data_IF_698567965003
#
_entry.id   IF_698567965003
#
_cell.length_a   1.000
_cell.length_b   1.000
_cell.length_c   1.000
_cell.angle_alpha   90.00
_cell.angle_beta   90.00
_cell.angle_gamma   90.00
#
_symmetry.space_group_name_H-M   'P 1'
#
loop_
_entity.id
_entity.type
_entity.pdbx_description
1 polymer ?
#
# COMPACT_ATOMS: atom_id res chain seq x y z
N UNK A 1 67.68 -19.33 60.18
CA UNK A 1 68.63 -19.10 60.91
C UNK A 1 68.78 -17.58 61.38
N UNK A 2 68.40 -16.58 60.23
CA UNK A 2 68.73 -15.12 60.98
C UNK A 2 67.73 -14.66 61.59
N UNK A 3 66.49 -14.86 61.73
CA UNK A 3 65.42 -14.01 62.12
C UNK A 3 65.25 -13.64 64.13
N UNK A 4 66.86 -14.73 64.55
CA UNK A 4 66.62 -14.45 66.05
C UNK A 4 67.70 -13.48 66.34
N UNK A 5 68.25 -12.65 65.51
CA UNK A 5 69.49 -11.93 65.65
C UNK A 5 68.86 -10.15 65.31
N UNK A 6 67.73 -10.32 64.70
CA UNK A 6 67.00 -8.73 64.27
C UNK A 6 66.57 -8.46 65.06
N UNK A 7 67.25 -7.08 65.72
CA UNK A 7 66.43 -6.10 66.57
C UNK A 7 64.27 -6.00 66.65
N UNK A 8 64.37 -5.58 67.39
CA UNK A 8 62.64 -6.13 67.56
C UNK A 8 62.20 -5.19 66.48
N UNK A 9 62.20 -4.19 66.14
CA UNK A 9 62.05 -3.20 64.90
C UNK A 9 62.35 -3.67 63.36
N UNK A 10 62.97 -4.75 63.14
CA UNK A 10 63.57 -5.20 62.09
C UNK A 10 61.98 -6.33 62.12
N UNK A 11 62.09 -6.96 62.49
CA UNK A 11 60.53 -8.37 62.76
C UNK A 11 59.42 -7.38 62.80
N UNK A 12 59.30 -6.18 63.16
CA UNK A 12 57.77 -5.37 62.86
C UNK A 12 57.94 -4.71 61.30
N UNK A 13 58.92 -4.43 60.88
CA UNK A 13 59.11 -3.78 59.58
C UNK A 13 58.62 -4.77 58.72
N UNK A 14 59.59 -6.21 58.91
CA UNK A 14 58.98 -7.10 57.62
C UNK A 14 57.86 -7.40 57.70
N UNK A 15 56.94 -7.95 59.07
CA UNK A 15 55.47 -8.24 59.15
C UNK A 15 54.66 -7.17 58.87
N UNK A 16 54.60 -5.57 58.97
CA UNK A 16 53.90 -4.54 58.03
C UNK A 16 54.18 -4.77 56.69
N UNK A 17 55.91 -4.37 56.49
CA UNK A 17 55.95 -5.11 55.23
C UNK A 17 55.46 -5.58 54.46
N UNK A 18 54.98 -7.00 54.83
CA UNK A 18 54.35 -7.88 54.06
C UNK A 18 53.10 -7.91 53.73
N UNK A 19 52.47 -6.90 54.94
CA UNK A 19 51.00 -7.04 55.17
C UNK A 19 50.59 -5.50 54.05
N UNK A 20 51.46 -4.66 54.55
CA UNK A 20 51.04 -3.57 52.98
C UNK A 20 51.93 -3.62 51.78
N UNK A 21 52.43 -5.19 51.43
CA UNK A 21 52.88 -5.54 50.05
C UNK A 21 51.61 -6.49 49.69
N UNK A 22 51.07 -7.07 50.05
CA UNK A 22 49.64 -7.56 50.05
C UNK A 22 48.46 -6.60 49.64
N UNK A 23 48.12 -6.10 50.53
CA UNK A 23 47.41 -5.00 50.37
C UNK A 23 47.84 -4.15 49.32
N UNK A 24 48.77 -3.49 48.87
CA UNK A 24 49.02 -3.04 47.45
C UNK A 24 48.97 -3.96 45.99
N UNK A 25 48.85 -5.33 46.59
CA UNK A 25 48.89 -6.48 45.67
C UNK A 25 47.51 -6.75 45.16
N UNK A 26 46.76 -6.62 45.89
CA UNK A 26 45.17 -7.03 46.01
C UNK A 26 44.76 -5.57 45.47
N UNK A 27 44.88 -4.56 46.02
CA UNK A 27 44.61 -3.38 45.64
C UNK A 27 44.66 -2.98 43.77
N UNK A 28 45.74 -3.48 43.39
CA UNK A 28 46.39 -3.53 42.15
C UNK A 28 45.59 -4.51 41.15
N UNK A 29 45.23 -5.95 41.92
CA UNK A 29 44.60 -6.51 41.14
C UNK A 29 43.05 -6.40 41.28
N UNK A 30 42.44 -6.00 42.32
CA UNK A 30 41.23 -5.50 42.14
C UNK A 30 40.91 -4.01 41.19
N UNK A 31 41.56 -3.24 41.25
CA UNK A 31 41.67 -2.14 40.21
C UNK A 31 41.90 -2.92 38.61
N UNK A 32 42.86 -3.65 38.32
CA UNK A 32 42.74 -4.54 36.60
C UNK A 32 41.83 -5.47 36.58
N UNK A 33 40.81 -5.92 37.53
CA UNK A 33 39.81 -6.90 37.75
C UNK A 33 38.82 -5.86 37.08
N UNK A 34 38.29 -4.74 37.93
CA UNK A 34 37.23 -4.17 38.09
C UNK A 34 37.46 -3.26 36.81
N UNK A 35 38.47 -2.81 36.07
CA UNK A 35 38.38 -2.02 35.03
C UNK A 35 38.09 -3.12 33.88
N UNK A 36 38.51 -4.49 34.00
CA UNK A 36 38.04 -5.20 32.92
C UNK A 36 36.44 -5.41 32.58
N UNK A 37 35.96 -5.29 34.37
CA UNK A 37 34.33 -5.77 34.07
C UNK A 37 33.93 -4.74 33.41
N UNK A 38 33.99 -3.32 33.87
CA UNK A 38 33.95 -1.86 33.28
C UNK A 38 33.42 -2.18 31.70
N UNK A 39 34.96 -2.22 31.41
CA UNK A 39 34.86 -2.17 29.76
C UNK A 39 33.73 -3.17 29.56
N UNK A 40 34.09 -4.27 29.52
CA UNK A 40 32.97 -5.05 29.34
C UNK A 40 31.34 -5.10 29.63
N UNK A 41 31.25 -4.02 30.51
CA UNK A 41 29.71 -3.79 30.32
C UNK A 41 29.78 -2.76 29.48
N UNK A 42 30.32 -1.93 29.37
CA UNK A 42 30.20 -0.67 28.10
C UNK A 42 30.27 -0.70 26.76
N UNK A 43 30.75 -2.18 26.43
CA UNK A 43 30.58 -2.89 25.32
C UNK A 43 29.02 -3.56 25.09
N UNK A 44 28.59 -4.29 25.76
CA UNK A 44 27.26 -4.98 26.36
C UNK A 44 26.17 -3.75 25.93
N UNK A 45 26.40 -2.48 26.55
CA UNK A 45 25.82 -1.85 26.95
C UNK A 45 25.26 -0.86 25.50
N UNK A 46 26.94 -0.29 25.14
CA UNK A 46 26.94 0.16 23.29
C UNK A 46 26.56 -0.74 22.48
N UNK A 47 26.61 -2.54 22.51
CA UNK A 47 25.87 -2.47 21.57
C UNK A 47 24.15 -3.01 21.87
N UNK A 48 23.81 -3.09 22.81
CA UNK A 48 22.29 -3.47 22.98
C UNK A 48 21.52 -1.97 22.77
N UNK A 49 22.19 -0.76 22.95
CA UNK A 49 21.73 0.85 22.52
C UNK A 49 21.54 0.78 21.08
N UNK A 50 22.52 0.02 20.50
CA UNK A 50 22.70 0.02 19.18
C UNK A 50 21.69 -0.90 18.21
N UNK A 51 21.48 -2.05 19.37
CA UNK A 51 20.34 -2.98 18.89
C UNK A 51 18.75 -1.98 18.91
N UNK A 52 19.02 -1.64 19.99
CA UNK A 52 17.74 -0.62 20.35
C UNK A 52 17.37 0.42 19.20
N UNK A 53 18.69 0.84 18.41
CA UNK A 53 18.48 1.75 17.31
C UNK A 53 17.83 1.05 15.95
N UNK A 54 18.28 -0.02 16.24
CA UNK A 54 17.93 -0.64 14.86
C UNK A 54 16.50 -1.00 14.67
N UNK A 55 16.08 -1.38 16.12
CA UNK A 55 14.38 -2.12 16.03
C UNK A 55 14.00 -0.76 16.18
N UNK A 56 14.00 0.41 16.22
CA UNK A 56 13.45 1.56 16.45
C UNK A 56 13.54 2.04 15.21
N UNK A 57 14.55 2.05 14.04
CA UNK A 57 14.43 2.30 12.44
C UNK A 57 13.37 1.01 12.09
N UNK A 58 13.47 0.20 11.95
CA UNK A 58 12.56 -0.79 11.58
C UNK A 58 10.77 -0.37 11.94
N UNK A 59 10.74 -0.28 13.22
CA UNK A 59 9.33 0.07 13.71
C UNK A 59 8.86 1.58 12.66
N UNK A 60 9.92 2.56 12.63
CA UNK A 60 9.72 3.76 11.89
C UNK A 60 9.57 3.52 10.41
N UNK A 61 9.80 2.26 9.54
CA UNK A 61 9.39 1.83 7.94
C UNK A 61 8.79 1.11 8.50
N UNK A 62 8.28 0.26 9.31
CA UNK A 62 6.55 -0.18 9.51
C UNK A 62 5.51 0.84 9.21
N UNK A 63 5.36 1.42 10.12
CA UNK A 63 4.85 2.84 10.28
C UNK A 63 4.44 3.43 9.01
N UNK A 64 5.84 4.01 8.03
CA UNK A 64 6.12 4.57 7.14
C UNK A 64 5.32 3.28 5.73
N UNK A 65 5.47 2.39 5.61
CA UNK A 65 4.73 0.82 4.88
C UNK A 65 3.25 1.04 5.20
N UNK A 66 2.91 0.97 6.44
CA UNK A 66 1.47 1.47 7.00
C UNK A 66 0.51 2.52 6.18
N UNK A 67 1.54 3.60 5.84
CA UNK A 67 1.42 4.83 5.52
C UNK A 67 0.76 5.01 3.91
N UNK A 68 1.85 3.94 3.53
CA UNK A 68 1.82 3.42 1.73
C UNK A 68 0.24 2.70 1.69
N UNK A 69 0.22 1.84 2.54
CA UNK A 69 -0.75 1.16 2.17
C UNK A 69 -2.27 1.10 2.60
N UNK A 70 -1.91 2.55 3.60
CA UNK A 70 -3.60 3.37 3.76
C UNK A 70 -4.12 4.31 2.90
N UNK A 71 -3.19 4.45 1.98
CA UNK A 71 -3.78 5.07 0.63
C UNK A 71 -4.19 4.61 -0.26
N UNK A 72 -3.94 2.96 -0.65
CA UNK A 72 -4.08 2.24 -1.17
C UNK A 72 -5.56 1.45 -1.02
N UNK A 73 -6.01 1.15 0.59
CA UNK A 73 -7.20 0.82 0.96
C UNK A 73 -7.88 1.53 2.12
N UNK A 74 -7.86 2.72 2.35
CA UNK A 74 -8.85 4.04 2.87
C UNK A 74 -9.26 5.19 2.20
N UNK A 75 -10.37 5.07 1.94
CA UNK A 75 -11.36 6.08 0.84
C UNK A 75 -11.10 7.22 1.31
N UNK A 76 -10.18 7.61 2.68
CA UNK A 76 -10.19 8.82 3.25
C UNK A 76 -9.01 9.22 2.74
N UNK A 77 -8.20 8.34 2.64
CA UNK A 77 -6.46 8.83 2.38
C UNK A 77 -6.58 8.95 0.89
N UNK A 78 -5.98 10.11 0.28
CA UNK A 78 -6.40 10.84 -1.05
C UNK A 78 -4.98 10.74 -1.48
N UNK A 79 -3.99 11.32 -0.64
CA UNK A 79 -2.79 11.96 -0.31
C UNK A 79 -1.53 10.87 -0.03
N UNK A 80 -0.43 10.83 -0.57
CA UNK A 80 0.52 9.88 0.47
C UNK A 80 1.83 11.03 0.46
N UNK A 81 1.76 10.67 2.54
CA UNK A 81 2.60 12.14 2.97
C UNK A 81 3.44 11.48 3.72
N UNK A 82 4.82 10.64 2.69
CA UNK A 82 5.56 9.47 3.33
C UNK A 82 7.07 10.27 3.45
N UNK A 83 8.11 10.25 3.44
CA UNK A 83 9.56 10.84 3.25
C UNK A 83 9.96 9.46 1.78
N UNK A 84 10.19 10.19 0.76
CA UNK A 84 10.55 9.73 -0.38
C UNK A 84 12.09 10.07 -0.66
N UNK A 85 12.96 10.62 0.34
CA UNK A 85 13.86 10.90 0.59
C UNK A 85 14.43 9.68 1.55
N UNK A 86 15.28 8.66 0.99
CA UNK A 86 15.87 7.83 1.88
C UNK A 86 17.05 8.33 2.61
N UNK A 87 17.89 9.43 2.45
CA UNK A 87 19.06 10.25 3.18
C UNK A 87 18.13 10.56 4.42
N UNK A 88 17.12 11.14 4.49
CA UNK A 88 15.97 12.06 5.11
C UNK A 88 14.94 11.41 6.17
N UNK A 89 15.11 10.10 6.12
CA UNK A 89 14.49 9.44 7.17
C UNK A 89 15.46 9.21 8.68
N UNK A 90 14.84 8.72 9.58
CA UNK A 90 15.59 8.54 10.74
C UNK A 90 16.88 7.56 10.42
N UNK A 91 16.62 6.79 10.12
CA UNK A 91 17.48 5.95 9.72
C UNK A 91 18.71 6.47 8.40
N UNK A 92 18.15 7.04 7.32
CA UNK A 92 19.03 7.69 6.14
C UNK A 92 20.20 8.55 7.01
N UNK A 93 19.66 9.57 7.88
CA UNK A 93 20.36 10.59 8.80
C UNK A 93 21.35 9.58 9.56
N UNK A 94 20.86 8.47 10.05
CA UNK A 94 21.98 7.70 10.90
C UNK A 94 23.18 7.08 10.11
N UNK A 95 22.62 6.35 8.89
CA UNK A 95 23.30 5.15 8.04
C UNK A 95 24.48 6.58 7.55
N UNK A 96 24.37 7.70 7.29
CA UNK A 96 24.79 8.77 6.17
C UNK A 96 25.86 9.46 6.88
N UNK A 97 25.67 9.49 8.46
CA UNK A 97 26.08 9.85 9.99
C UNK A 97 27.28 9.32 10.20
N UNK A 98 28.07 9.79 11.69
CA UNK A 98 28.85 9.33 11.90
C UNK A 98 28.49 8.04 13.02
N UNK A 99 27.24 8.05 13.14
CA UNK A 99 26.72 6.85 14.10
C UNK A 99 27.46 5.45 13.84
N UNK A 100 26.74 5.29 12.33
CA UNK A 100 27.25 4.58 11.27
C UNK A 100 28.69 3.78 11.48
N UNK A 101 29.65 4.82 11.64
CA UNK A 101 31.06 4.78 11.50
C UNK A 101 31.72 4.34 13.00
N UNK A 102 30.53 4.72 14.14
CA UNK A 102 31.17 4.21 15.16
C UNK A 102 30.52 2.69 15.88
N UNK A 103 29.23 3.06 15.40
CA UNK A 103 28.80 1.18 15.05
C UNK A 103 29.35 0.19 14.64
N UNK A 104 30.25 0.67 13.15
CA UNK A 104 31.07 -0.75 12.35
C UNK A 104 32.44 -0.26 13.28
N UNK A 105 32.67 0.40 14.33
CA UNK A 105 34.33 0.02 14.88
C UNK A 105 33.82 -0.71 15.88
N UNK A 106 32.27 -0.24 16.56
CA UNK A 106 32.29 -1.21 17.53
C UNK A 106 31.21 -3.20 17.41
N UNK A 107 31.20 -3.00 16.06
CA UNK A 107 30.39 -4.26 15.52
C UNK A 107 31.04 -4.53 14.13
N UNK A 108 32.46 -4.54 13.40
CA UNK A 108 33.23 -4.50 12.38
C UNK A 108 32.42 -5.62 11.47
N UNK A 109 31.18 -6.38 11.82
CA UNK A 109 30.71 -8.01 11.22
C UNK A 109 29.38 -7.41 10.25
N UNK A 110 29.21 -5.65 10.83
CA UNK A 110 27.66 -5.05 10.18
C UNK A 110 28.14 -4.38 9.14
N UNK A 111 29.25 -3.63 8.63
CA UNK A 111 29.53 -2.95 7.81
C UNK A 111 29.21 -3.65 6.52
N UNK A 112 29.73 -4.84 6.06
CA UNK A 112 29.27 -5.63 4.80
C UNK A 112 27.90 -5.90 4.61
N UNK A 113 26.73 -5.95 5.33
CA UNK A 113 25.03 -5.96 6.03
C UNK A 113 24.80 -4.55 5.45
N UNK A 114 25.46 -3.41 6.22
CA UNK A 114 24.84 -1.84 5.96
C UNK A 114 24.98 -1.80 4.53
N UNK A 115 25.31 -2.19 4.15
CA UNK A 115 26.18 -1.69 2.60
C UNK A 115 25.14 -2.34 1.44
N UNK A 116 24.76 -3.46 1.97
CA UNK A 116 24.08 -4.39 1.38
C UNK A 116 22.43 -3.69 1.36
N UNK A 117 21.94 -3.21 2.76
CA UNK A 117 20.53 -2.41 2.81
C UNK A 117 20.44 -0.98 2.24
N UNK A 118 21.78 -0.48 1.64
CA UNK A 118 21.88 0.62 0.99
C UNK A 118 20.81 0.93 -0.17
N UNK A 119 20.75 -0.03 -0.93
CA UNK A 119 20.02 -0.13 -2.20
C UNK A 119 18.62 -0.21 -2.07
N UNK A 120 18.42 -1.33 -1.36
CA UNK A 120 16.94 -1.61 -1.37
C UNK A 120 16.08 -0.63 -0.55
N UNK A 121 16.89 0.23 0.71
CA UNK A 121 16.54 0.86 1.06
C UNK A 121 16.09 2.57 0.34
N UNK A 122 17.51 3.09 -1.13
CA UNK A 122 17.05 3.73 -1.53
C UNK A 122 15.29 3.64 -2.92
N UNK A 123 15.50 2.22 -3.14
CA UNK A 123 14.36 1.54 -3.77
C UNK A 123 13.24 1.43 -2.94
N UNK A 124 12.76 0.97 -2.15
CA UNK A 124 11.85 1.53 -1.10
C UNK A 124 11.08 3.01 -0.96
N UNK A 125 12.31 3.98 -1.17
CA UNK A 125 11.89 5.45 -0.88
C UNK A 125 11.36 5.95 -2.02
N UNK A 126 11.79 5.05 -3.34
CA UNK A 126 11.72 5.67 -4.71
C UNK A 126 10.26 5.14 -4.82
N UNK A 127 9.69 4.00 -4.50
CA UNK A 127 8.72 3.30 -4.94
C UNK A 127 8.03 3.90 -4.66
N UNK A 128 7.78 4.88 -3.12
CA UNK A 128 6.34 5.97 -3.13
C UNK A 128 6.47 7.11 -3.85
N UNK A 129 7.21 7.40 -4.93
CA UNK A 129 6.82 8.48 -5.68
C UNK A 129 6.44 7.94 -7.10
N UNK A 130 6.52 6.73 -7.44
CA UNK A 130 5.97 6.13 -8.50
C UNK A 130 4.53 5.59 -8.23
N UNK A 131 4.26 5.22 -6.53
CA UNK A 131 2.83 5.01 -6.17
C UNK A 131 2.39 6.32 -6.46
N UNK A 132 2.86 7.41 -5.64
CA UNK A 132 1.87 8.84 -6.27
C UNK A 132 1.35 8.93 -7.29
N UNK A 133 2.64 8.59 -7.95
CA UNK A 133 1.93 8.83 -9.61
C UNK A 133 1.61 8.31 -10.15
N UNK A 134 1.38 7.09 -9.78
CA UNK A 134 0.26 5.92 -10.66
C UNK A 134 -1.48 5.76 -9.50
N UNK A 135 -1.37 6.63 -8.52
CA UNK A 135 -2.16 6.16 -7.57
C UNK A 135 -3.56 6.86 -8.60
N UNK A 136 -4.46 6.47 -8.61
CA UNK A 136 -6.11 7.16 -8.76
C UNK A 136 -7.03 6.76 -7.62
N UNK A 137 -7.24 7.87 -7.02
CA UNK A 137 -8.61 6.85 -6.27
C UNK A 137 -9.42 6.41 -6.91
N UNK A 138 -9.95 5.03 -5.87
CA UNK A 138 -10.97 4.25 -6.50
C UNK A 138 -12.35 4.71 -6.54
N UNK A 139 -13.08 5.12 -7.58
CA UNK A 139 -14.41 5.38 -7.23
C UNK A 139 -15.71 4.09 -6.56
N UNK A 140 -15.59 4.08 -5.60
CA UNK A 140 -16.04 2.68 -4.91
C UNK A 140 -17.94 3.39 -5.30
N UNK A 141 -18.45 4.54 -5.49
CA UNK A 141 -19.41 4.47 -6.11
C UNK A 141 -19.80 4.20 -7.92
N UNK A 142 -19.08 4.20 -8.62
CA UNK A 142 -18.96 3.93 -10.18
C UNK A 142 -19.25 2.07 -10.22
N UNK A 143 -19.16 1.05 -9.20
CA UNK A 143 -19.50 0.14 -9.12
C UNK A 143 -20.65 -0.07 -8.89
N UNK A 144 -21.18 0.89 -8.14
CA UNK A 144 -22.63 0.65 -7.53
C UNK A 144 -23.42 0.93 -9.10
N UNK A 145 -22.95 2.17 -9.53
CA UNK A 145 -23.67 2.93 -10.34
C UNK A 145 -24.00 2.11 -11.71
N UNK A 146 -22.76 1.48 -11.72
CA UNK A 146 -22.39 0.65 -13.23
C UNK A 146 -23.59 -0.61 -12.72
N UNK A 147 -23.68 -1.26 -11.84
CA UNK A 147 -24.96 -2.80 -11.77
C UNK A 147 -26.04 -1.58 -11.65
N UNK A 148 -26.81 -0.83 -11.38
CA UNK A 148 -27.97 -0.05 -11.28
C UNK A 148 -28.32 -0.06 -12.66
N UNK A 149 -26.95 0.23 -13.82
CA UNK A 149 -27.51 0.68 -14.84
C UNK A 149 -27.83 -0.74 -15.53
N UNK A 150 -27.22 -1.61 -15.18
CA UNK A 150 -27.24 -2.63 -15.45
C UNK A 150 -28.62 -3.47 -15.48
N UNK A 151 -29.24 -3.55 -14.41
CA UNK A 151 -30.07 -4.15 -13.77
C UNK A 151 -31.50 -3.32 -14.52
N UNK A 152 -31.67 -1.61 -14.65
CA UNK A 152 -32.39 -0.93 -15.37
C UNK A 152 -32.66 -1.64 -16.26
N UNK A 153 -31.64 -2.18 -17.27
CA UNK A 153 -31.85 -2.57 -18.91
C UNK A 153 -31.96 -4.16 -18.80
N UNK A 154 -31.76 -4.56 -17.84
CA UNK A 154 -32.18 -6.09 -17.91
C UNK A 154 -33.78 -6.17 -16.94
N UNK A 155 -34.16 -5.40 -16.70
CA UNK A 155 -35.61 -5.16 -16.21
C UNK A 155 -36.37 -4.20 -17.50
N UNK A 156 -36.14 -3.61 -18.42
CA UNK A 156 -36.22 -2.87 -19.55
C UNK A 156 -36.73 -4.10 -20.34
N UNK A 157 -35.84 -4.69 -20.75
CA UNK A 157 -35.78 -5.70 -21.63
C UNK A 157 -36.63 -6.96 -21.32
N UNK A 158 -36.94 -7.59 -19.93
CA UNK A 158 -37.59 -8.38 -19.36
C UNK A 158 -39.50 -7.61 -19.69
N UNK A 159 -39.38 -6.46 -19.69
CA UNK A 159 -40.68 -6.18 -19.50
C UNK A 159 -41.04 -6.09 -21.25
N UNK A 160 -40.14 -5.70 -22.38
CA UNK A 160 -40.24 -6.00 -23.66
C UNK A 160 -40.54 -7.62 -24.08
N UNK A 161 -40.11 -8.35 -23.43
CA UNK A 161 -40.35 -10.03 -23.13
C UNK A 161 -41.79 -10.40 -23.22
N UNK A 162 -42.21 -9.75 -21.85
CA UNK A 162 -43.27 -9.90 -20.99
C UNK A 162 -44.39 -8.87 -21.69
N UNK A 163 -44.13 -8.35 -22.66
CA UNK A 163 -45.55 -7.80 -23.71
C UNK A 163 -45.65 -8.94 -24.77
N UNK A 164 -44.48 -10.19 -24.82
CA UNK A 164 -45.13 -11.35 -26.00
C UNK A 164 -46.03 -12.40 -24.86
N UNK A 165 -45.32 -12.32 -24.01
CA UNK A 165 -46.62 -13.03 -22.50
C UNK A 165 -47.70 -12.99 -22.67
N UNK A 166 -48.38 -11.57 -22.66
CA UNK A 166 -49.27 -11.14 -22.52
C UNK A 166 -50.19 -11.01 -23.55
N UNK A 167 -49.50 -10.69 -25.17
CA UNK A 167 -50.29 -10.83 -25.79
C UNK A 167 -50.60 -9.36 -26.10
N UNK A 168 -50.33 -8.43 -25.60
CA UNK A 168 -50.26 -6.61 -25.53
C UNK A 168 -49.59 -6.49 -27.14
N UNK A 169 -50.96 -5.51 -27.63
CA UNK A 169 -49.94 -5.06 -28.59
C UNK A 169 -49.25 -3.55 -28.70
N UNK A 170 -48.43 -3.34 -27.46
CA UNK A 170 -48.01 -2.42 -27.20
C UNK A 170 -46.84 -2.76 -26.12
N UNK A 171 -45.77 -2.43 -26.18
CA UNK A 171 -44.80 -2.62 -25.42
C UNK A 171 -44.77 -1.88 -23.95
N UNK A 172 -45.05 -0.59 -24.07
CA UNK A 172 -44.63 0.34 -22.98
C UNK A 172 -43.50 0.51 -22.43
N UNK A 173 -42.75 0.28 -22.80
CA UNK A 173 -41.33 1.08 -22.55
C UNK A 173 -40.56 2.05 -23.31
N UNK A 174 -39.28 2.87 -22.47
CA UNK A 174 -38.80 3.53 -23.03
C UNK A 174 -37.91 3.09 -24.37
N UNK A 175 -38.52 4.08 -25.52
CA UNK A 175 -37.67 3.76 -26.71
C UNK A 175 -36.44 4.74 -26.93
N UNK A 176 -36.27 6.07 -26.27
CA UNK A 176 -35.83 7.48 -26.68
C UNK A 176 -34.08 6.81 -25.51
N UNK A 177 -32.85 6.49 -26.31
CA UNK A 177 -32.04 5.93 -25.81
C UNK A 177 -31.47 7.24 -24.81
N UNK A 178 -31.58 8.18 -24.78
CA UNK A 178 -30.75 9.43 -24.15
C UNK A 178 -31.57 10.17 -22.97
N UNK A 179 -33.07 9.58 -22.92
CA UNK A 179 -33.78 9.61 -21.43
C UNK A 179 -33.65 8.99 -20.35
N UNK A 180 -33.16 7.58 -21.40
CA UNK A 180 -33.69 6.44 -20.13
C UNK A 180 -32.04 6.74 -19.06
N UNK A 181 -31.72 5.98 -18.20
CA UNK A 181 -31.03 6.30 -16.36
C UNK A 181 -29.72 6.21 -17.06
N UNK A 182 -28.99 5.67 -18.23
CA UNK A 182 -27.92 5.49 -18.59
C UNK A 182 -27.72 6.48 -19.69
N UNK A 183 -28.59 6.83 -20.65
CA UNK A 183 -28.27 7.36 -21.91
C UNK A 183 -28.21 9.23 -21.52
N UNK A 184 -29.14 9.52 -20.02
CA UNK A 184 -29.11 10.50 -19.57
C UNK A 184 -27.30 11.22 -19.04
N UNK A 185 -26.67 10.10 -18.33
CA UNK A 185 -25.33 10.07 -17.87
C UNK A 185 -24.48 10.13 -19.04
N UNK A 186 -24.55 8.65 -20.34
CA UNK A 186 -24.11 9.36 -21.56
C UNK A 186 -23.84 10.36 -22.42
N UNK A 187 -24.38 11.03 -21.68
CA UNK A 187 -24.95 12.11 -22.60
C UNK A 187 -24.89 13.94 -22.25
N UNK A 188 -24.57 13.17 -20.66
CA UNK A 188 -24.36 14.55 -19.19
C UNK A 188 -23.13 15.15 -20.18
N UNK A 189 -22.74 16.55 -19.26
CA UNK A 189 -21.52 17.19 -19.19
C UNK A 189 -20.36 16.57 -18.52
N UNK A 190 -21.02 15.83 -17.06
CA UNK A 190 -19.72 14.48 -16.37
C UNK A 190 -19.70 13.57 -16.94
N UNK A 191 -19.81 12.83 -17.87
CA UNK A 191 -19.34 11.98 -18.60
C UNK A 191 -18.53 12.01 -19.88
N UNK A 192 -18.94 13.83 -20.61
CA UNK A 192 -17.75 14.36 -21.74
C UNK A 192 -16.66 14.63 -20.29
N UNK A 193 -16.22 15.46 -19.63
CA UNK A 193 -15.80 15.81 -18.52
C UNK A 193 -15.19 14.49 -18.21
N UNK A 194 -15.38 13.32 -17.95
CA UNK A 194 -14.46 12.01 -17.30
C UNK A 194 -14.19 11.71 -18.45
N UNK A 195 -14.48 11.20 -19.32
CA UNK A 195 -13.93 10.78 -20.87
C UNK A 195 -13.01 11.54 -21.24
N UNK A 196 -12.41 12.91 -20.93
CA UNK A 196 -11.73 13.78 -21.16
C UNK A 196 -10.67 13.35 -20.11
N UNK A 197 -11.02 13.20 -18.70
CA UNK A 197 -10.07 12.93 -18.04
C UNK A 197 -8.81 11.39 -18.58
N UNK A 198 -9.72 10.78 -18.49
CA UNK A 198 -9.44 9.01 -18.35
C UNK A 198 -9.85 8.61 -20.10
N UNK A 199 -8.97 8.76 -20.84
CA UNK A 199 -8.95 7.98 -22.42
C UNK A 199 -9.59 6.63 -22.29
N UNK A 200 -8.65 5.64 -21.36
CA UNK A 200 -9.71 4.33 -21.31
C UNK A 200 -11.05 4.15 -21.07
N UNK A 201 -11.28 4.82 -20.07
CA UNK A 201 -13.02 5.42 -19.58
C UNK A 201 -13.80 5.59 -20.86
N UNK A 202 -13.24 6.89 -21.68
CA UNK A 202 -13.48 7.40 -22.75
C UNK A 202 -13.87 6.62 -23.71
N UNK A 203 -12.46 5.81 -24.33
CA UNK A 203 -12.98 4.76 -24.90
C UNK A 203 -14.11 3.39 -24.90
N UNK A 204 -14.15 2.96 -23.35
CA UNK A 204 -15.27 2.27 -22.97
C UNK A 204 -16.73 2.96 -22.90
N UNK A 205 -16.62 4.25 -22.46
CA UNK A 205 -18.07 4.96 -23.18
C UNK A 205 -18.55 4.97 -24.58
N UNK A 206 -17.83 5.35 -25.24
CA UNK A 206 -18.08 5.19 -26.66
C UNK A 206 -18.18 3.66 -27.23
N UNK A 207 -17.75 2.78 -27.20
CA UNK A 207 -18.22 1.90 -27.33
C UNK A 207 -19.43 1.23 -26.79
N UNK A 208 -20.17 1.51 -25.81
CA UNK A 208 -21.48 1.68 -25.17
C UNK A 208 -22.49 2.18 -26.67
N UNK A 209 -22.12 3.52 -26.85
CA UNK A 209 -23.44 4.31 -27.77
C UNK A 209 -24.29 3.68 -28.63
N UNK A 210 -23.17 2.96 -29.58
CA UNK A 210 -23.94 1.72 -30.80
C UNK A 210 -24.70 0.90 -30.46
N UNK A 211 -24.51 0.28 -29.73
CA UNK A 211 -25.46 -0.73 -28.95
C UNK A 211 -26.22 -0.51 -28.25
N UNK A 212 -26.08 0.36 -27.41
CA UNK A 212 -27.34 1.11 -26.40
C UNK A 212 -28.17 1.41 -27.62
N UNK A 213 -28.05 2.83 -28.69
CA UNK A 213 -28.40 2.98 -29.23
C UNK A 213 -29.89 2.00 -30.36
N UNK A 214 -28.85 0.73 -30.65
CA UNK A 214 -29.43 -0.41 -31.58
C UNK A 214 -30.42 -0.96 -30.49
N UNK A 215 -30.48 -1.47 -29.44
CA UNK A 215 -31.40 -2.05 -28.66
C UNK A 215 -32.57 -1.14 -28.59
N UNK A 216 -32.32 0.40 -28.15
CA UNK A 216 -33.56 1.16 -27.97
C UNK A 216 -33.92 1.27 -29.34
N UNK A 217 -34.00 1.86 -30.53
CA UNK A 217 -34.64 1.81 -31.61
C UNK A 217 -35.10 0.22 -32.13
N UNK A 218 -34.10 -1.58 -31.90
CA UNK A 218 -35.23 -2.74 -31.85
C UNK A 218 -36.24 -2.12 -31.14
N UNK A 219 -36.73 -1.86 -30.25
CA UNK A 219 -38.05 -1.58 -29.60
C UNK A 219 -39.28 -0.89 -30.07
N UNK A 220 -38.64 -0.16 -30.87
CA UNK A 220 -39.30 0.83 -32.25
C UNK A 220 -40.08 -0.40 -33.62
N UNK A 221 -38.70 -1.02 -33.87
CA UNK A 221 -39.16 -1.95 -34.74
C UNK A 221 -39.73 -3.03 -34.35
N UNK A 222 -39.72 -3.36 -32.90
CA UNK A 222 -40.68 -4.70 -32.47
C UNK A 222 -42.34 -3.95 -32.25
N UNK A 223 -42.19 -3.05 -31.72
CA UNK A 223 -43.57 -2.32 -31.84
C UNK A 223 -44.51 -2.22 -32.93
N UNK A 224 -43.80 -2.02 -34.00
CA UNK A 224 -43.93 -1.64 -35.25
C UNK A 224 -44.11 -3.05 -35.81
N UNK A 225 -43.74 -4.23 -35.67
CA UNK A 225 -44.04 -5.61 -35.95
C UNK A 225 -44.71 -6.46 -34.96
N UNK A 226 -44.98 -5.72 -33.79
CA UNK A 226 -46.14 -6.38 -32.83
C UNK A 226 -47.04 -7.40 -33.18
N UNK A 227 -47.92 -7.18 -34.43
CA UNK A 227 -49.25 -8.03 -35.15
C UNK A 227 -48.17 -9.35 -35.92
N UNK A 228 -47.05 -8.82 -36.58
CA UNK A 228 -46.12 -10.11 -36.80
C UNK A 228 -45.47 -10.54 -35.78
N UNK A 229 -45.70 -11.89 -34.89
CA UNK A 229 -45.12 -12.32 -33.83
C UNK A 229 -43.56 -12.52 -34.55
N UNK A 230 -43.94 -13.23 -35.70
CA UNK A 230 -42.80 -14.01 -35.57
C UNK A 230 -41.49 -13.11 -35.60
N UNK A 231 -41.84 -12.06 -36.89
CA UNK A 231 -40.70 -10.95 -37.09
C UNK A 231 -40.68 -10.59 -35.50
N UNK A 232 -41.69 -9.43 -35.20
CA UNK A 232 -40.95 -9.21 -33.76
C UNK A 232 -40.33 -9.81 -32.27
N UNK A 233 -40.53 -11.22 -32.57
CA UNK A 233 -39.69 -12.07 -31.60
C UNK A 233 -37.90 -12.37 -32.21
N UNK A 234 -38.29 -12.21 -33.79
CA UNK A 234 -36.51 -12.32 -34.53
C UNK A 234 -35.97 -10.81 -33.74
N UNK A 235 -36.41 -9.74 -34.17
CA UNK A 235 -35.71 -8.48 -33.81
C UNK A 235 -35.54 -8.09 -32.44
N UNK A 236 -36.37 -9.13 -31.50
CA UNK A 236 -36.17 -9.27 -29.71
C UNK A 236 -34.64 -10.45 -29.97
N UNK A 237 -34.60 -11.59 -30.28
CA UNK A 237 -33.48 -12.29 -30.44
C UNK A 237 -32.25 -11.23 -30.91
N UNK A 238 -32.40 -11.24 -32.29
CA UNK A 238 -30.70 -11.22 -33.01
C UNK A 238 -30.89 -9.82 -32.61
N UNK A 239 -31.25 -8.72 -32.11
CA UNK A 239 -31.18 -7.24 -32.54
C UNK A 239 -30.87 -6.91 -31.05
N UNK A 240 -32.06 -6.87 -30.05
CA UNK A 240 -32.76 -6.36 -28.85
C UNK A 240 -31.41 -7.27 -27.48
N UNK A 241 -31.58 -8.12 -27.33
CA UNK A 241 -30.81 -9.20 -26.94
C UNK A 241 -28.94 -8.95 -26.90
N UNK A 242 -29.11 -8.99 -28.18
CA UNK A 242 -27.61 -9.19 -28.83
C UNK A 242 -26.94 -7.60 -28.12
N UNK A 243 -27.64 -6.76 -28.60
CA UNK A 243 -27.11 -5.13 -28.31
C UNK A 243 -26.98 -5.17 -26.50
N UNK A 244 -27.98 -5.50 -26.22
CA UNK A 244 -28.21 -5.59 -24.61
C UNK A 244 -27.14 -6.45 -24.07
N UNK A 245 -27.06 -7.86 -24.58
CA UNK A 245 -25.11 -8.21 -24.41
C UNK A 245 -23.63 -7.27 -24.43
N UNK A 246 -23.71 -6.52 -25.99
CA UNK A 246 -22.92 -6.05 -26.24
C UNK A 246 -22.54 -4.58 -25.16
N UNK A 247 -23.57 -4.11 -24.39
CA UNK A 247 -23.50 -3.06 -23.63
C UNK A 247 -23.22 -3.66 -22.12
N UNK A 248 -23.44 -4.77 -22.07
CA UNK A 248 -23.18 -5.43 -19.99
C UNK A 248 -21.79 -5.80 -20.30
N UNK A 249 -20.83 -6.60 -21.88
CA UNK A 249 -19.94 -6.82 -21.86
C UNK A 249 -18.87 -5.64 -21.67
N UNK A 250 -19.35 -4.03 -21.75
CA UNK A 250 -18.73 -3.20 -21.21
C UNK A 250 -18.69 -2.83 -19.92
N UNK A 251 -19.65 -2.79 -19.73
CA UNK A 251 -19.93 -2.47 -18.00
C UNK A 251 -19.34 -3.48 -17.39
N UNK A 252 -19.18 -4.74 -17.94
CA UNK A 252 -18.07 -5.57 -16.75
C UNK A 252 -16.81 -5.66 -16.60
N UNK A 253 -16.06 -4.78 -17.04
CA UNK A 253 -15.46 -4.50 -17.62
C UNK A 253 -14.53 -3.61 -16.60
#
# INVERSE_FOLDING_TARGET
>A
MSWKNLRLSGKFAVGFGLVLGLLVAVSGWSIWGVGGIVKSAEEVINGNSLRGEFSQRMVDHLNWTIAVESLLSDDNVTELHVQTDHRQCKFGKWFYGQARVDAEKLVPEIAPILKDIEEPHRLMHASAVEVQEAFRQADLGLSEFLAAKEIAHLKWANKVQSAFIDDRNTLDVKTDYRTCSLGTFLYSEEAAQLSSSDPEFGRLLESILGPHQRMHQSAIAIEANIGDRQEAVRILNEVTMVALGQVRSVLDQ
#
